data_IF_494663081575
#
_entry.id   IF_494663081575
#
_cell.length_a   1.000
_cell.length_b   1.000
_cell.length_c   1.000
_cell.angle_alpha   90.00
_cell.angle_beta   90.00
_cell.angle_gamma   90.00
#
_symmetry.space_group_name_H-M   'P 1'
#
loop_
_entity.id
_entity.type
_entity.pdbx_description
1 polymer ?
#
# COMPACT_ATOMS: atom_id res chain seq x y z
N UNK A 1 -21.05 12.02 0.42
CA UNK A 1 -22.26 12.76 0.82
C UNK A 1 -21.98 13.60 1.55
N UNK A 2 -21.80 13.20 3.06
CA UNK A 2 -22.01 14.28 4.17
C UNK A 2 -20.13 14.58 4.32
N UNK A 3 -19.41 14.21 4.42
CA UNK A 3 -18.16 14.93 3.95
C UNK A 3 -18.52 16.31 2.80
N UNK A 4 -18.64 16.06 1.59
CA UNK A 4 -19.26 16.82 0.49
C UNK A 4 -20.15 18.15 0.99
N UNK A 5 -20.76 17.93 2.11
CA UNK A 5 -21.64 18.79 2.85
C UNK A 5 -21.11 19.59 3.94
N UNK A 6 -19.93 18.94 4.44
CA UNK A 6 -19.36 19.57 5.57
C UNK A 6 -18.21 20.85 4.93
N UNK A 7 -17.85 20.56 3.83
CA UNK A 7 -16.74 21.31 2.87
C UNK A 7 -17.47 22.48 2.17
N UNK A 8 -18.54 22.02 1.71
CA UNK A 8 -19.23 23.19 1.11
C UNK A 8 -19.62 24.13 2.11
N UNK A 9 -20.18 23.71 3.38
CA UNK A 9 -20.65 24.66 4.37
C UNK A 9 -19.45 25.22 4.94
N UNK A 10 -18.36 24.61 5.06
CA UNK A 10 -17.06 25.42 5.84
C UNK A 10 -16.31 26.46 4.38
N UNK A 11 -16.41 26.51 3.08
CA UNK A 11 -15.75 27.42 2.48
C UNK A 11 -16.73 28.24 1.76
N UNK A 12 -17.84 28.06 2.42
CA UNK A 12 -19.01 28.76 1.75
C UNK A 12 -19.15 30.13 3.30
N UNK A 13 -18.53 29.61 4.21
CA UNK A 13 -18.08 30.77 5.85
C UNK A 13 -16.87 31.19 5.10
N UNK A 14 -16.03 30.90 4.74
CA UNK A 14 -14.85 31.51 3.99
C UNK A 14 -14.86 32.65 3.21
N UNK A 15 -15.24 32.27 2.28
CA UNK A 15 -15.61 33.00 1.17
C UNK A 15 -16.91 34.77 1.82
N UNK A 16 -17.57 34.10 2.67
CA UNK A 16 -18.02 35.33 3.66
C UNK A 16 -17.39 35.84 4.36
N UNK A 17 -16.24 35.46 4.26
CA UNK A 17 -15.09 36.12 5.22
C UNK A 17 -14.17 37.85 4.21
N UNK A 18 -14.18 37.14 2.95
CA UNK A 18 -13.56 38.00 1.76
C UNK A 18 -14.20 38.84 1.42
N UNK A 19 -13.33 40.18 1.58
CA UNK A 19 -13.77 41.83 0.68
C UNK A 19 -14.48 41.82 -0.27
N UNK A 20 -15.82 42.52 -0.57
CA UNK A 20 -16.78 42.58 -1.31
C UNK A 20 -16.21 42.41 -3.10
N UNK A 21 -15.64 43.28 -3.28
CA UNK A 21 -14.84 43.29 -5.21
C UNK A 21 -14.48 41.84 -5.07
N UNK A 22 -13.36 41.37 -4.59
CA UNK A 22 -12.56 39.80 -4.60
C UNK A 22 -13.56 38.89 -4.35
N UNK A 23 -15.04 38.72 -3.55
CA UNK A 23 -15.79 37.80 -3.17
C UNK A 23 -16.73 37.26 -4.64
N UNK A 24 -16.93 37.69 -5.54
CA UNK A 24 -17.75 36.97 -6.27
C UNK A 24 -16.64 36.08 -7.65
N UNK A 25 -15.38 36.80 -7.92
CA UNK A 25 -14.28 36.29 -8.77
C UNK A 25 -13.91 34.69 -7.88
N UNK A 26 -13.59 35.61 -6.84
CA UNK A 26 -13.60 33.99 -5.87
C UNK A 26 -14.01 33.03 -5.46
N UNK A 27 -15.77 33.53 -5.51
CA UNK A 27 -16.07 32.36 -5.39
C UNK A 27 -16.45 31.37 -6.68
N UNK A 28 -16.42 31.75 -7.84
CA UNK A 28 -16.59 31.59 -9.17
C UNK A 28 -15.08 30.16 -9.30
N UNK A 29 -13.73 31.18 -9.11
CA UNK A 29 -13.22 30.31 -9.22
C UNK A 29 -13.22 29.04 -8.14
N UNK A 30 -13.31 29.43 -7.08
CA UNK A 30 -13.22 28.19 -5.70
C UNK A 30 -14.54 27.51 -6.20
N UNK A 31 -15.41 27.62 -6.76
CA UNK A 31 -16.95 26.67 -6.90
C UNK A 31 -16.68 25.81 -8.03
N UNK A 32 -15.66 25.91 -9.15
CA UNK A 32 -15.20 25.36 -10.21
C UNK A 32 -14.08 24.28 -9.69
N UNK A 33 -12.82 24.65 -9.19
CA UNK A 33 -12.06 24.01 -8.23
C UNK A 33 -12.27 23.19 -7.04
N UNK A 34 -13.96 23.15 -6.24
CA UNK A 34 -14.38 22.09 -5.67
C UNK A 34 -14.99 21.32 -5.95
N UNK A 35 -15.22 21.37 -7.39
CA UNK A 35 -16.05 20.68 -8.52
C UNK A 35 -15.41 19.73 -9.07
N UNK A 36 -14.42 20.10 -9.73
CA UNK A 36 -13.07 19.55 -10.55
C UNK A 36 -12.45 18.61 -9.24
N UNK A 37 -12.32 18.81 -8.16
CA UNK A 37 -11.87 18.58 -6.72
C UNK A 37 -12.79 16.74 -6.42
N UNK A 38 -14.21 17.01 -6.47
CA UNK A 38 -14.94 16.60 -5.72
C UNK A 38 -15.43 15.07 -6.80
N UNK A 39 -15.59 15.79 -8.67
CA UNK A 39 -15.47 14.97 -9.46
C UNK A 39 -14.13 14.19 -9.67
N UNK A 40 -12.95 14.45 -9.36
CA UNK A 40 -11.94 13.46 -9.48
C UNK A 40 -11.77 12.91 -8.35
N UNK A 41 -12.36 12.84 -7.12
CA UNK A 41 -12.37 11.94 -6.49
C UNK A 41 -13.84 10.96 -6.54
N UNK A 42 -14.71 11.51 -6.63
CA UNK A 42 -16.13 10.56 -7.14
C UNK A 42 -15.60 9.50 -8.28
N UNK A 43 -14.94 9.97 -9.47
CA UNK A 43 -14.12 9.08 -10.79
C UNK A 43 -13.01 8.12 -9.93
N UNK A 44 -12.37 8.19 -9.32
CA UNK A 44 -11.38 7.74 -8.70
C UNK A 44 -12.24 6.41 -7.58
N UNK A 45 -13.13 6.62 -6.95
CA UNK A 45 -13.93 6.08 -5.60
C UNK A 45 -14.74 4.92 -7.16
N UNK A 46 -15.12 5.37 -8.23
CA UNK A 46 -15.95 4.59 -9.14
C UNK A 46 -14.81 3.83 -9.41
N UNK A 47 -13.86 3.96 -10.05
CA UNK A 47 -12.40 3.10 -10.77
C UNK A 47 -12.45 1.98 -10.01
N UNK A 48 -11.81 2.99 -8.34
CA UNK A 48 -11.69 1.39 -7.54
C UNK A 48 -12.32 0.45 -7.08
N UNK A 49 -13.97 0.82 -6.86
CA UNK A 49 -15.41 -0.04 -6.28
C UNK A 49 -15.13 -0.81 -7.89
N UNK A 50 -15.02 -0.42 -9.24
CA UNK A 50 -15.45 -0.97 -10.34
C UNK A 50 -14.31 -2.38 -10.54
N UNK A 51 -13.12 -1.68 -10.22
CA UNK A 51 -11.54 -2.64 -10.14
C UNK A 51 -11.87 -3.72 -8.93
N UNK A 52 -12.43 -3.66 -7.76
CA UNK A 52 -12.42 -3.93 -6.98
C UNK A 52 -13.50 -5.38 -6.89
N UNK A 53 -14.70 -4.73 -7.83
CA UNK A 53 -15.79 -5.99 -8.35
C UNK A 53 -15.50 -6.86 -9.37
N UNK A 54 -14.87 -5.99 -10.15
CA UNK A 54 -14.23 -7.37 -11.35
C UNK A 54 -13.84 -7.89 -11.09
N UNK A 55 -12.41 -7.65 -10.00
CA UNK A 55 -11.67 -8.68 -9.46
C UNK A 55 -12.46 -9.79 -8.30
N UNK A 56 -13.34 -9.69 -7.98
CA UNK A 56 -13.69 -10.31 -7.63
C UNK A 56 -14.99 -11.19 -7.63
N UNK A 57 -15.51 -10.83 -9.23
CA UNK A 57 -15.77 -11.21 -10.27
C UNK A 57 -15.59 -12.70 -10.97
N UNK A 58 -14.34 -12.17 -11.36
CA UNK A 58 -13.40 -12.75 -12.52
C UNK A 58 -12.62 -13.55 -12.00
N UNK A 59 -12.63 -13.37 -10.30
CA UNK A 59 -11.70 -15.01 -9.33
C UNK A 59 -12.38 -16.05 -9.68
N UNK A 60 -11.34 -16.89 -9.86
CA UNK A 60 -11.65 -18.66 -10.12
C UNK A 60 -12.43 -19.40 -9.47
N UNK A 61 -12.40 -18.89 -7.71
CA UNK A 61 -12.78 -19.37 -6.64
C UNK A 61 -14.60 -18.80 -6.91
N UNK A 62 -14.78 -17.69 -7.32
CA UNK A 62 -15.93 -17.86 -7.18
C UNK A 62 -17.34 -18.67 -7.55
N UNK A 63 -18.05 -18.86 -6.30
CA UNK A 63 -19.18 -19.52 -7.26
C UNK A 63 -20.43 -19.03 -8.22
N UNK A 64 -20.51 -19.62 -9.38
CA UNK A 64 -20.83 -19.20 -10.40
C UNK A 64 -22.41 -18.18 -10.11
N UNK A 65 -22.83 -18.48 -9.18
CA UNK A 65 -24.47 -18.26 -8.82
C UNK A 65 -23.92 -17.07 -8.07
N UNK A 66 -23.24 -16.80 -7.53
CA UNK A 66 -22.89 -15.40 -6.33
C UNK A 66 -22.38 -14.44 -8.00
N UNK A 67 -21.27 -15.24 -8.86
CA UNK A 67 -20.74 -13.89 -9.32
C UNK A 67 -22.13 -13.47 -10.41
N UNK A 68 -23.29 -14.26 -10.75
CA UNK A 68 -24.18 -13.68 -11.43
C UNK A 68 -25.18 -12.90 -10.68
N UNK A 69 -25.15 -13.06 -8.87
CA UNK A 69 -26.03 -12.35 -8.02
C UNK A 69 -25.17 -11.24 -8.12
N UNK A 70 -24.21 -10.84 -8.20
CA UNK A 70 -23.12 -9.79 -7.58
C UNK A 70 -23.37 -8.79 -8.60
N UNK A 71 -23.52 -9.22 -10.23
CA UNK A 71 -23.95 -8.86 -11.09
C UNK A 71 -25.40 -8.08 -11.52
N UNK A 72 -26.01 -8.83 -10.43
CA UNK A 72 -27.44 -8.55 -10.56
C UNK A 72 -27.73 -7.26 -9.59
N UNK A 73 -27.07 -7.22 -8.44
CA UNK A 73 -27.26 -6.57 -7.61
C UNK A 73 -26.51 -5.03 -7.86
N UNK A 74 -25.05 -5.37 -8.43
CA UNK A 74 -24.51 -4.10 -9.12
C UNK A 74 -25.25 -3.02 -10.11
N UNK A 75 -25.83 -3.80 -11.13
CA UNK A 75 -26.61 -3.24 -12.23
C UNK A 75 -28.28 -2.33 -11.54
N UNK A 76 -28.30 -3.06 -10.71
CA UNK A 76 -29.73 -2.60 -9.79
C UNK A 76 -29.29 -1.34 -8.48
N UNK A 77 -28.30 -1.67 -8.08
CA UNK A 77 -27.62 -0.04 -7.16
C UNK A 77 -27.12 0.60 -7.83
N UNK A 78 -26.62 0.34 -8.79
CA UNK A 78 -25.69 1.19 -9.74
C UNK A 78 -25.82 1.88 -11.05
N UNK A 79 -26.72 1.86 -11.92
CA UNK A 79 -27.52 1.91 -12.91
C UNK A 79 -26.35 2.86 -13.70
N UNK A 80 -26.47 4.31 -13.51
CA UNK A 80 -25.49 5.08 -14.10
C UNK A 80 -24.29 4.74 -14.50
N UNK A 81 -23.45 4.12 -13.19
CA UNK A 81 -22.09 3.77 -13.26
C UNK A 81 -22.08 2.57 -14.41
N UNK A 82 -23.11 1.57 -14.41
CA UNK A 82 -22.83 0.52 -15.21
C UNK A 82 -23.06 0.25 -16.71
N UNK A 83 -23.56 1.63 -16.77
CA UNK A 83 -23.25 2.41 -18.41
C UNK A 83 -22.47 3.30 -18.62
N UNK A 84 -21.81 3.74 -18.03
CA UNK A 84 -20.59 4.72 -18.20
C UNK A 84 -19.34 3.22 -18.29
N UNK A 85 -19.43 2.09 -17.29
CA UNK A 85 -17.96 1.27 -17.51
C UNK A 85 -18.55 0.09 -18.79
N UNK A 86 -19.47 0.12 -19.00
CA UNK A 86 -19.76 -0.52 -20.79
C UNK A 86 -18.88 0.32 -21.94
N UNK A 87 -18.87 1.14 -22.01
CA UNK A 87 -17.83 2.16 -22.86
C UNK A 87 -16.54 1.87 -22.79
N UNK A 88 -15.76 2.00 -21.20
CA UNK A 88 -14.55 1.95 -21.02
C UNK A 88 -14.35 0.34 -21.12
N UNK A 89 -15.05 -0.37 -21.00
CA UNK A 89 -14.94 -1.81 -21.38
C UNK A 89 -14.84 -1.95 -22.46
N UNK A 90 -15.61 -1.64 -23.40
CA UNK A 90 -15.13 -1.86 -25.48
C UNK A 90 -13.52 -1.68 -25.49
N UNK A 91 -13.20 -0.35 -24.92
CA UNK A 91 -11.68 -0.20 -25.34
C UNK A 91 -10.83 -0.65 -24.30
N UNK A 92 -11.06 -1.08 -23.48
CA UNK A 92 -10.12 -2.22 -22.66
C UNK A 92 -10.33 -3.48 -22.82
N UNK A 93 -11.46 -3.96 -23.45
CA UNK A 93 -11.26 -5.55 -24.27
C UNK A 93 -10.85 -5.33 -25.19
N UNK A 94 -11.03 -4.48 -26.07
CA UNK A 94 -9.59 -4.36 -27.20
C UNK A 94 -8.56 -4.58 -26.75
N UNK A 95 -7.82 -4.18 -25.62
CA UNK A 95 -6.45 -4.09 -25.35
C UNK A 95 -6.44 -5.72 -24.77
N UNK A 96 -6.79 -5.73 -23.32
CA UNK A 96 -7.25 -6.89 -23.26
C UNK A 96 -7.00 -8.53 -23.78
N UNK A 97 -7.67 -8.61 -24.79
CA UNK A 97 -8.06 -10.11 -25.53
C UNK A 97 -6.73 -9.96 -26.51
N UNK A 98 -5.71 -9.32 -26.73
CA UNK A 98 -4.12 -9.53 -26.94
C UNK A 98 -3.34 -9.65 -26.00
N UNK A 99 -3.69 -9.28 -24.47
CA UNK A 99 -2.60 -9.70 -23.27
C UNK A 99 -2.92 -11.02 -22.74
N UNK A 100 -4.04 -11.12 -22.97
CA UNK A 100 -4.95 -12.71 -22.21
C UNK A 100 -4.62 -13.67 -22.82
N UNK A 101 -4.35 -13.27 -24.41
CA UNK A 101 -4.76 -14.85 -24.77
C UNK A 101 -2.88 -15.23 -24.57
N UNK A 102 -1.64 -14.51 -23.94
CA UNK A 102 -0.49 -15.19 -23.56
C UNK A 102 -0.81 -15.28 -21.94
N UNK A 103 -1.21 -14.81 -21.05
CA UNK A 103 -1.58 -14.95 -19.53
C UNK A 103 -2.72 -15.83 -19.35
N UNK A 104 -3.91 -16.56 -20.34
CA UNK A 104 -4.72 -17.49 -19.62
C UNK A 104 -3.97 -18.87 -19.90
N UNK A 105 -2.78 -19.03 -20.71
CA UNK A 105 -1.89 -20.35 -21.36
C UNK A 105 -0.99 -20.39 -19.88
N UNK A 106 -0.41 -19.38 -19.08
CA UNK A 106 0.10 -19.44 -17.98
C UNK A 106 -0.67 -19.76 -16.31
N UNK A 107 -1.79 -19.29 -16.41
CA UNK A 107 -2.84 -19.47 -15.63
C UNK A 107 -3.20 -20.83 -15.33
N UNK A 108 -3.67 -21.30 -16.63
CA UNK A 108 -4.48 -22.82 -16.57
C UNK A 108 -2.98 -24.05 -16.24
N UNK A 109 -2.02 -23.60 -16.35
CA UNK A 109 -0.90 -24.31 -15.96
C UNK A 109 -0.46 -24.28 -14.43
N UNK A 110 -1.04 -23.39 -13.86
CA UNK A 110 -0.26 -23.32 -12.47
C UNK A 110 -1.72 -23.45 -11.96
N UNK A 111 -3.40 -23.13 -11.88
CA UNK A 111 -4.72 -23.78 -11.73
C UNK A 111 -4.36 -24.97 -11.54
N UNK A 112 -4.20 -26.09 -11.93
CA UNK A 112 -4.05 -27.28 -11.63
C UNK A 112 -2.89 -28.19 -10.54
N UNK A 113 -1.88 -26.89 -9.97
CA UNK A 113 -0.88 -27.20 -9.11
C UNK A 113 -1.50 -27.15 -7.52
N UNK A 114 -2.84 -26.37 -7.43
CA UNK A 114 -2.97 -25.64 -6.45
C UNK A 114 -2.90 -25.89 -4.97
N UNK A 115 -3.47 -27.47 -5.15
CA UNK A 115 -3.45 -27.90 -3.70
C UNK A 115 -2.50 -28.15 -3.22
N UNK A 116 -1.05 -28.35 -3.51
CA UNK A 116 0.13 -28.58 -3.11
C UNK A 116 1.04 -26.82 -3.11
N UNK A 117 1.02 -27.03 -1.65
CA UNK A 117 1.45 -26.19 -0.95
C UNK A 117 3.07 -26.30 -1.37
N UNK A 118 3.71 -24.70 -1.72
CA UNK A 118 5.28 -25.10 -2.24
C UNK A 118 6.14 -25.42 -0.96
N UNK A 119 6.42 -26.20 -1.23
CA UNK A 119 7.91 -26.69 -0.55
C UNK A 119 8.75 -25.84 0.75
N UNK A 120 9.07 -25.84 1.79
CA UNK A 120 9.80 -24.68 2.31
C UNK A 120 10.81 -24.33 1.34
N UNK A 121 11.58 -23.30 1.03
CA UNK A 121 12.42 -22.50 0.41
C UNK A 121 13.19 -22.53 1.36
N UNK A 122 14.38 -23.33 1.51
CA UNK A 122 15.60 -23.07 2.00
C UNK A 122 16.37 -21.78 2.02
N UNK A 123 16.59 -21.10 3.81
CA UNK A 123 16.79 -21.75 5.06
C UNK A 123 15.91 -20.99 5.51
N UNK A 124 14.80 -21.98 6.12
CA UNK A 124 14.10 -21.41 7.07
C UNK A 124 13.92 -21.49 8.95
N UNK A 125 13.50 -21.28 9.56
CA UNK A 125 13.92 -20.98 10.56
C UNK A 125 13.14 -22.61 11.44
N UNK A 126 12.33 -23.53 10.55
CA UNK A 126 12.87 -24.91 11.50
C UNK A 126 10.94 -24.79 10.93
N UNK A 127 10.71 -26.34 11.24
CA UNK A 127 9.71 -27.34 10.45
C UNK A 127 8.11 -26.04 11.08
N UNK A 128 7.78 -25.63 12.71
CA UNK A 128 7.61 -25.08 13.37
C UNK A 128 6.65 -23.65 12.78
N UNK A 129 7.89 -22.79 12.18
CA UNK A 129 7.57 -21.67 11.35
C UNK A 129 6.66 -22.02 10.65
N UNK A 130 7.29 -23.37 9.61
CA UNK A 130 6.32 -23.20 8.21
C UNK A 130 4.82 -23.93 8.56
N UNK A 131 4.91 -24.39 9.64
CA UNK A 131 3.62 -25.05 9.86
C UNK A 131 2.51 -23.93 10.42
N UNK A 132 3.11 -22.82 11.27
CA UNK A 132 2.75 -21.43 11.99
C UNK A 132 2.12 -20.65 10.42
N UNK A 133 3.10 -20.35 9.77
CA UNK A 133 2.49 -19.84 8.71
C UNK A 133 1.29 -20.34 7.36
N UNK A 134 1.50 -21.74 7.01
CA UNK A 134 0.44 -22.33 6.74
C UNK A 134 -1.00 -22.64 7.52
N UNK A 135 -1.02 -22.37 8.28
CA UNK A 135 -2.13 -22.25 9.33
C UNK A 135 -2.74 -21.05 9.16
N UNK A 136 -1.74 -20.09 9.41
CA UNK A 136 -2.51 -18.75 8.99
C UNK A 136 -2.65 -18.27 7.82
N UNK A 137 -1.86 -18.49 6.68
CA UNK A 137 -2.26 -18.48 5.52
C UNK A 137 -3.53 -19.25 4.86
N UNK A 138 -4.03 -20.16 5.63
CA UNK A 138 -5.45 -21.11 5.36
C UNK A 138 -6.46 -20.18 5.78
N UNK A 139 -6.23 -19.16 7.22
CA UNK A 139 -7.81 -19.26 7.63
C UNK A 139 -7.42 -17.75 7.68
N UNK A 140 -6.25 -16.88 7.25
CA UNK A 140 -6.38 -15.67 7.28
C UNK A 140 -5.30 -15.19 5.89
N UNK A 141 -5.62 -15.60 4.37
CA UNK A 141 -4.99 -14.79 3.61
C UNK A 141 -5.08 -13.57 3.70
N UNK A 142 -4.12 -12.22 3.13
CA UNK A 142 -4.18 -11.37 2.72
C UNK A 142 -4.51 -10.87 1.34
N UNK A 143 -4.03 -12.01 0.57
CA UNK A 143 -4.44 -11.94 -0.79
C UNK A 143 -5.61 -12.89 -1.48
N UNK A 144 -6.07 -13.48 -0.67
CA UNK A 144 -7.22 -14.47 -1.66
C UNK A 144 -8.75 -14.16 -0.73
N UNK A 145 -9.86 -14.07 -1.77
CA UNK A 145 -11.04 -14.34 -1.62
C UNK A 145 -11.19 -15.05 -0.67
N UNK A 146 -12.52 -14.72 -0.15
CA UNK A 146 -13.21 -15.97 1.06
C UNK A 146 -13.64 -16.93 0.91
N UNK A 147 -14.18 -17.29 -0.61
CA UNK A 147 -14.04 -18.76 -1.20
C UNK A 147 -12.99 -19.57 -1.45
N UNK A 148 -12.11 -19.17 -1.54
CA UNK A 148 -10.36 -19.79 -1.83
C UNK A 148 -10.29 -20.42 -0.20
N UNK A 149 -10.58 -19.66 0.85
CA UNK A 149 -10.69 -19.92 2.30
C UNK A 149 -11.79 -21.37 2.57
N UNK A 150 -12.75 -20.85 2.10
CA UNK A 150 -14.21 -22.45 2.21
C UNK A 150 -13.58 -23.73 2.10
N UNK A 151 -12.75 -23.97 0.31
CA UNK A 151 -12.14 -24.91 -0.23
C UNK A 151 -10.91 -25.28 1.27
N UNK A 152 -10.23 -24.69 2.01
CA UNK A 152 -9.35 -24.90 2.25
C UNK A 152 -9.58 -25.77 3.57
N UNK A 153 -9.04 -27.37 3.19
CA UNK A 153 -9.40 -28.43 4.15
C UNK A 153 -9.29 -27.73 6.02
N UNK A 154 -7.78 -26.86 5.54
CA UNK A 154 -7.47 -26.73 7.51
C UNK A 154 -8.08 -25.81 8.00
N UNK A 155 -9.07 -25.08 7.11
CA UNK A 155 -10.04 -23.57 7.40
C UNK A 155 -11.22 -24.18 8.00
N UNK A 156 -11.76 -25.43 6.87
CA UNK A 156 -12.96 -25.92 7.28
C UNK A 156 -13.01 -26.35 8.98
N UNK A 157 -11.80 -27.32 9.33
CA UNK A 157 -11.53 -27.59 10.36
C UNK A 157 -11.81 -26.79 11.17
N UNK A 158 -11.10 -25.42 11.03
CA UNK A 158 -11.05 -24.56 12.18
C UNK A 158 -12.46 -23.98 12.56
N UNK A 159 -13.15 -23.99 11.49
CA UNK A 159 -13.81 -22.92 10.95
C UNK A 159 -15.27 -23.67 11.76
N UNK A 160 -15.64 -25.24 11.49
CA UNK A 160 -16.16 -26.27 12.34
C UNK A 160 -16.19 -26.55 13.30
N UNK A 161 -14.98 -26.67 13.82
CA UNK A 161 -14.76 -26.17 15.59
C UNK A 161 -14.74 -25.17 16.22
N UNK A 162 -14.77 -23.98 15.64
CA UNK A 162 -14.88 -22.70 16.16
C UNK A 162 -16.13 -22.07 16.13
N UNK A 163 -16.98 -22.62 15.30
CA UNK A 163 -18.78 -22.25 15.44
C UNK A 163 -19.33 -23.44 15.91
N UNK A 164 -18.81 -24.59 16.65
CA UNK A 164 -19.61 -25.47 17.50
C UNK A 164 -19.40 -24.28 18.70
N UNK A 165 -21.11 -25.07 19.44
CA UNK A 165 -21.50 -24.10 20.17
C UNK A 165 -21.28 -24.57 21.46
N UNK A 166 -20.71 -25.85 21.56
CA UNK A 166 -20.46 -26.69 22.88
C UNK A 166 -19.72 -26.22 23.82
N UNK A 167 -18.89 -25.38 23.20
CA UNK A 167 -17.55 -24.35 23.92
C UNK A 167 -16.57 -25.41 23.52
N UNK A 168 -15.89 -25.80 22.66
CA UNK A 168 -15.01 -26.14 22.06
C UNK A 168 -14.27 -25.13 21.53
N UNK A 169 -15.12 -24.47 21.18
CA UNK A 169 -14.24 -22.69 19.93
C UNK A 169 -13.42 -22.34 20.90
N UNK A 170 -13.25 -22.74 22.04
CA UNK A 170 -11.98 -21.89 22.69
C UNK A 170 -10.74 -22.31 22.15
N UNK A 171 -10.81 -23.53 22.16
CA UNK A 171 -9.68 -23.98 21.89
C UNK A 171 -8.96 -23.69 20.14
N UNK A 172 -9.57 -23.48 19.42
CA UNK A 172 -9.25 -23.54 17.52
C UNK A 172 -8.74 -22.29 18.16
N UNK A 173 -9.97 -20.67 18.56
CA UNK A 173 -9.25 -19.42 18.90
C UNK A 173 -7.90 -19.21 19.66
N UNK A 174 -7.88 -19.89 20.60
CA UNK A 174 -6.71 -19.58 21.67
C UNK A 174 -5.49 -20.33 21.04
N UNK A 175 -5.52 -21.47 20.01
CA UNK A 175 -4.27 -21.87 19.54
C UNK A 175 -3.93 -20.78 18.18
N UNK A 176 -4.85 -20.58 17.55
CA UNK A 176 -4.86 -19.54 16.75
C UNK A 176 -4.67 -17.65 17.38
N UNK A 177 -4.28 -17.82 18.23
CA UNK A 177 -3.73 -16.39 19.39
C UNK A 177 -2.51 -16.25 19.63
N UNK A 178 -2.09 -17.96 19.80
CA UNK A 178 -1.28 -18.76 19.70
C UNK A 178 -0.21 -18.46 18.50
N UNK A 179 -0.75 -19.22 17.50
CA UNK A 179 0.26 -18.52 16.25
C UNK A 179 0.14 -17.12 15.33
N UNK A 180 -0.47 -16.52 15.98
CA UNK A 180 -0.49 -15.14 15.56
C UNK A 180 0.63 -14.67 15.93
N UNK A 181 1.36 -13.37 14.89
CA UNK A 181 2.47 -13.11 15.64
C UNK A 181 1.81 -11.35 16.00
N UNK A 182 2.62 -11.35 17.40
CA UNK A 182 1.82 -10.26 18.42
C UNK A 182 2.65 -9.10 17.73
N UNK A 183 3.51 -9.00 17.25
CA UNK A 183 4.29 -7.66 16.80
C UNK A 183 3.04 -6.80 15.56
N UNK A 184 2.50 -8.08 14.75
CA UNK A 184 1.83 -7.53 13.48
C UNK A 184 0.32 -6.99 14.13
N UNK A 185 0.12 -5.80 13.77
CA UNK A 185 -1.26 -5.17 14.17
C UNK A 185 -2.19 -5.40 12.79
N UNK A 186 -1.80 -6.00 12.33
CA UNK A 186 -2.61 -6.66 11.05
C UNK A 186 -3.44 -8.04 11.37
N UNK A 187 -2.80 -8.84 11.74
CA UNK A 187 -3.06 -10.50 12.17
C UNK A 187 -4.16 -10.13 13.64
N UNK A 188 -3.33 -9.28 14.65
CA UNK A 188 -4.37 -8.51 15.90
C UNK A 188 -5.82 -8.12 15.49
N UNK A 189 -5.89 -7.04 14.61
CA UNK A 189 -6.81 -6.82 14.49
C UNK A 189 -8.01 -7.70 13.23
N UNK A 190 -7.63 -8.53 12.41
CA UNK A 190 -7.96 -9.82 11.70
C UNK A 190 -8.45 -10.79 12.56
N UNK A 191 -7.68 -10.96 13.53
CA UNK A 191 -8.37 -11.98 14.94
C UNK A 191 -9.46 -11.29 15.49
N UNK A 192 -9.37 -10.42 16.05
CA UNK A 192 -10.32 -9.49 16.84
C UNK A 192 -11.58 -9.58 16.03
N UNK A 193 -11.79 -9.46 14.68
CA UNK A 193 -12.76 -9.25 13.38
C UNK A 193 -12.93 -11.02 13.63
N UNK A 194 -12.34 -11.89 13.32
CA UNK A 194 -12.78 -13.26 13.04
C UNK A 194 -13.46 -13.85 14.10
N UNK A 195 -12.95 -13.41 15.45
CA UNK A 195 -13.34 -13.79 16.98
C UNK A 195 -14.79 -13.34 17.17
N UNK A 196 -14.95 -12.02 16.94
CA UNK A 196 -16.54 -11.70 16.81
C UNK A 196 -17.26 -11.70 15.88
N UNK A 197 -17.10 -12.36 14.78
CA UNK A 197 -17.74 -13.06 14.01
C UNK A 197 -18.10 -14.72 14.19
N UNK A 198 -16.84 -15.13 14.41
CA UNK A 198 -17.70 -16.81 15.15
C UNK A 198 -18.46 -16.68 16.13
N UNK A 199 -18.23 -15.24 17.04
CA UNK A 199 -19.79 -15.04 18.39
C UNK A 199 -20.61 -14.55 17.48
N UNK A 200 -20.95 -13.87 16.66
CA UNK A 200 -22.34 -13.55 16.47
C UNK A 200 -23.14 -14.87 15.34
N UNK A 201 -22.03 -16.04 14.70
CA UNK A 201 -22.51 -16.65 13.79
C UNK A 201 -22.82 -17.81 14.85
N UNK A 202 -22.21 -18.46 15.73
CA UNK A 202 -22.68 -19.01 17.37
C UNK A 202 -24.31 -18.60 17.90
N UNK A 203 -24.46 -17.43 17.80
CA UNK A 203 -25.54 -16.67 18.21
C UNK A 203 -26.82 -17.17 17.53
N UNK A 204 -26.76 -16.80 16.15
CA UNK A 204 -27.45 -17.42 14.74
C UNK A 204 -28.08 -18.41 15.17
N UNK A 205 -26.66 -19.70 14.85
CA UNK A 205 -26.80 -20.86 14.76
C UNK A 205 -27.84 -20.80 16.24
N UNK A 206 -27.79 -20.61 17.53
CA UNK A 206 -28.46 -20.93 18.73
C UNK A 206 -29.30 -20.47 18.70
N UNK A 207 -29.72 -19.62 17.83
CA UNK A 207 -31.08 -18.73 17.80
C UNK A 207 -32.16 -19.36 16.76
N UNK A 208 -31.51 -19.59 15.77
CA UNK A 208 -32.14 -21.12 15.18
C UNK A 208 -32.65 -22.26 15.26
N UNK A 209 -31.82 -22.59 16.31
CA UNK A 209 -32.10 -24.08 16.72
C UNK A 209 -32.81 -23.96 17.90
N UNK A 210 -33.14 -23.00 18.66
CA UNK A 210 -34.25 -22.55 19.38
C UNK A 210 -35.59 -22.52 19.03
N UNK A 211 -35.49 -21.81 17.90
CA UNK A 211 -37.08 -21.68 16.65
C UNK A 211 -37.33 -22.62 16.52
N UNK A 212 -36.91 -23.49 15.86
CA UNK A 212 -36.53 -25.34 14.69
C UNK A 212 -37.49 -25.68 16.83
N UNK A 213 -37.10 -25.94 17.69
CA UNK A 213 -37.42 -26.68 19.09
C UNK A 213 -38.55 -25.85 19.34
N UNK A 214 -39.26 -25.14 19.17
CA UNK A 214 -40.16 -24.14 19.45
C UNK A 214 -41.14 -24.27 18.07
N UNK A 215 -41.10 -24.32 16.82
CA UNK A 215 -41.97 -24.97 15.44
C UNK A 215 -42.07 -26.38 15.90
N UNK A 216 -41.32 -27.01 16.34
CA UNK A 216 -41.66 -28.55 16.53
C UNK A 216 -42.48 -29.08 17.76
N UNK A 217 -42.21 -27.76 18.34
CA UNK A 217 -43.22 -28.28 20.11
C UNK A 217 -44.72 -27.73 19.52
N UNK A 218 -44.79 -26.71 18.39
CA UNK A 218 -46.28 -25.84 18.60
C UNK A 218 -47.04 -26.92 17.75
N UNK A 219 -46.26 -27.22 16.72
CA UNK A 219 -46.66 -28.28 15.28
C UNK A 219 -46.97 -29.89 16.06
N UNK A 220 -46.37 -30.59 17.34
CA UNK A 220 -46.47 -32.19 17.75
C UNK A 220 -47.27 -31.62 19.00
N UNK A 221 -47.99 -30.71 19.47
CA UNK A 221 -48.84 -30.35 20.64
C UNK A 221 -48.06 -30.86 21.76
N UNK A 222 -46.99 -31.71 22.09
CA UNK A 222 -46.40 -31.45 22.65
C UNK A 222 -44.85 -31.23 23.69
N UNK A 223 -45.57 -29.77 24.32
CA UNK A 223 -45.35 -29.05 24.91
C UNK A 223 -45.38 -28.85 26.59
N UNK A 224 -43.95 -29.93 26.92
CA UNK A 224 -44.04 -29.52 28.92
C UNK A 224 -43.92 -28.16 29.24
N UNK A 225 -45.06 -28.09 30.16
CA UNK A 225 -45.31 -26.86 31.15
C UNK A 225 -44.09 -26.19 31.20
N UNK A 226 -42.78 -26.22 31.25
CA UNK A 226 -41.87 -25.53 31.53
C UNK A 226 -41.31 -24.87 29.75
N UNK A 227 -41.43 -25.11 28.58
CA UNK A 227 -41.24 -24.88 27.30
C UNK A 227 -39.62 -25.44 26.93
N UNK A 228 -39.63 -25.39 25.66
CA UNK A 228 -38.05 -25.77 25.52
C UNK A 228 -37.40 -25.66 26.08
N UNK A 229 -37.15 -26.04 27.41
CA UNK A 229 -36.51 -25.75 28.59
C UNK A 229 -34.52 -25.36 28.31
N UNK A 230 -33.71 -24.75 28.52
CA UNK A 230 -32.17 -25.06 28.19
C UNK A 230 -31.81 -26.48 28.61
N UNK A 231 -31.41 -26.75 27.54
CA UNK A 231 -31.02 -28.11 27.67
C UNK A 231 -29.15 -27.65 28.48
N UNK A 232 -28.81 -28.81 29.13
CA UNK A 232 -27.72 -28.59 29.52
C UNK A 232 -26.40 -28.03 28.86
N UNK A 233 -26.80 -28.77 27.90
CA UNK A 233 -25.72 -28.23 26.41
C UNK A 233 -25.18 -26.69 26.35
N UNK A 234 -26.80 -26.27 26.28
CA UNK A 234 -27.37 -24.66 26.00
C UNK A 234 -26.76 -24.05 27.11
N UNK A 235 -26.75 -24.52 28.66
CA UNK A 235 -25.74 -23.66 29.41
C UNK A 235 -24.42 -23.81 29.59
N UNK A 236 -23.98 -24.86 29.11
CA UNK A 236 -22.39 -24.63 28.75
C UNK A 236 -22.18 -24.23 28.00
N UNK A 237 -22.76 -23.59 26.71
CA UNK A 237 -22.46 -22.35 25.56
C UNK A 237 -23.05 -21.50 26.16
N UNK A 238 -23.36 -20.90 27.38
CA UNK A 238 -23.23 -19.37 28.15
C UNK A 238 -22.05 -20.04 28.60
N UNK A 239 -21.78 -20.35 29.62
CA UNK A 239 -20.57 -20.55 30.38
C UNK A 239 -19.17 -20.12 29.56
N UNK A 240 -19.45 -20.40 28.03
CA UNK A 240 -18.09 -20.62 27.32
C UNK A 240 -18.05 -19.02 26.54
N UNK A 241 -18.99 -18.17 26.76
CA UNK A 241 -18.64 -16.53 26.68
C UNK A 241 -17.89 -16.00 27.14
N UNK A 242 -17.40 -15.94 28.53
CA UNK A 242 -16.54 -14.98 29.01
C UNK A 242 -15.43 -15.41 28.55
N UNK A 243 -14.84 -17.28 28.75
CA UNK A 243 -13.28 -17.14 28.60
C UNK A 243 -13.33 -16.51 26.39
N UNK A 244 -14.16 -17.00 25.91
CA UNK A 244 -13.85 -15.92 24.21
C UNK A 244 -14.00 -14.64 24.71
N UNK A 245 -14.53 -13.50 25.44
CA UNK A 245 -14.59 -12.09 25.70
C UNK A 245 -13.38 -11.88 26.11
N UNK A 246 -12.84 -12.80 27.15
CA UNK A 246 -11.66 -12.70 27.68
C UNK A 246 -10.70 -12.81 26.42
N UNK A 247 -10.38 -13.76 25.90
CA UNK A 247 -9.51 -13.51 24.55
C UNK A 247 -9.26 -12.63 23.20
N UNK A 248 -10.55 -11.65 23.46
CA UNK A 248 -10.50 -10.88 22.25
C UNK A 248 -10.27 -9.67 23.38
N UNK A 249 -10.12 -9.75 24.49
CA UNK A 249 -9.84 -8.22 25.97
C UNK A 249 -8.24 -8.72 25.54
N UNK A 250 -7.66 -10.06 25.84
CA UNK A 250 -6.04 -10.27 26.04
C UNK A 250 -5.58 -9.75 24.64
N UNK A 251 -6.30 -9.99 23.34
CA UNK A 251 -5.82 -9.33 21.81
C UNK A 251 -5.79 -7.83 22.11
N UNK A 252 -7.05 -7.57 22.62
CA UNK A 252 -7.29 -5.71 22.42
C UNK A 252 -5.63 -5.41 23.74
N UNK A 253 -5.52 -5.91 24.66
CA UNK A 253 -4.09 -5.18 25.46
C UNK A 253 -3.02 -5.81 24.75
N UNK A 254 -2.70 -6.81 24.15
CA UNK A 254 -1.47 -6.25 23.08
C UNK A 254 -1.38 -5.73 22.49
N UNK A 255 -2.51 -5.39 21.50
CA UNK A 255 -2.72 -4.19 20.76
C UNK A 255 -2.39 -2.99 21.06
N UNK A 256 -3.24 -2.28 22.24
CA UNK A 256 -2.67 -1.31 23.18
C UNK A 256 -1.01 -1.50 23.32
N UNK A 257 -0.79 -2.08 24.36
CA UNK A 257 0.80 -2.62 24.27
C UNK A 257 1.69 -2.03 23.02
N UNK A 258 1.74 -2.97 22.00
CA UNK A 258 2.23 -2.87 20.79
C UNK A 258 2.04 -1.40 20.53
N UNK A 259 1.44 -0.62 20.42
CA UNK A 259 0.91 0.34 20.25
C UNK A 259 1.98 2.02 21.60
N UNK A 260 1.72 1.12 22.32
CA UNK A 260 2.37 1.77 23.47
C UNK A 260 3.72 2.10 23.63
N UNK A 261 4.86 0.64 23.68
CA UNK A 261 5.72 0.62 23.19
C UNK A 261 6.42 1.18 21.95
N UNK A 262 5.92 1.13 20.85
CA UNK A 262 6.03 2.07 19.74
C UNK A 262 6.12 3.56 20.04
N UNK A 263 4.72 4.10 20.70
CA UNK A 263 4.59 5.96 21.33
C UNK A 263 5.75 6.05 22.01
N UNK A 264 5.89 4.78 23.24
CA UNK A 264 7.40 5.50 24.38
C UNK A 264 8.63 5.64 23.74
N UNK A 265 8.76 4.59 22.32
CA UNK A 265 9.98 4.49 21.92
C UNK A 265 10.44 5.66 20.66
N UNK A 266 9.29 6.20 20.50
CA UNK A 266 8.93 7.69 19.42
C UNK A 266 8.85 8.71 20.55
N UNK A 267 8.39 9.16 21.29
CA UNK A 267 8.69 9.74 22.73
C UNK A 267 10.55 9.98 23.60
N UNK A 268 11.06 8.61 23.55
CA UNK A 268 12.36 8.95 24.06
C UNK A 268 12.84 9.08 22.79
N UNK A 269 13.10 8.66 21.32
CA UNK A 269 13.83 9.27 20.42
C UNK A 269 13.39 10.85 20.08
N UNK A 270 12.37 11.54 20.69
CA UNK A 270 12.08 12.65 20.23
C UNK A 270 12.77 13.89 21.38
N UNK A 271 12.68 13.33 23.12
CA UNK A 271 13.35 13.35 24.21
C UNK A 271 14.95 13.58 23.58
N UNK A 272 15.51 12.46 23.47
CA UNK A 272 17.00 12.46 22.24
C UNK A 272 17.81 13.68 21.63
N UNK A 273 16.26 14.07 20.41
CA UNK A 273 16.28 15.17 19.73
C UNK A 273 16.28 16.30 20.59
N UNK A 274 15.63 16.82 21.40
CA UNK A 274 15.34 18.22 21.73
C UNK A 274 16.54 18.21 22.80
N UNK A 275 17.12 17.24 23.60
CA UNK A 275 18.04 17.49 24.09
C UNK A 275 19.69 17.64 23.52
N UNK A 276 19.36 17.05 22.19
CA UNK A 276 20.68 17.70 21.56
C UNK A 276 20.41 19.10 20.67
N UNK A 277 19.26 19.34 20.41
CA UNK A 277 19.00 20.90 20.66
C UNK A 277 19.50 21.70 21.49
N UNK A 278 18.91 21.53 22.63
CA UNK A 278 19.72 22.31 23.53
C UNK A 278 21.40 22.17 23.40
N UNK A 279 22.06 20.79 23.27
CA UNK A 279 23.23 21.65 23.15
C UNK A 279 24.10 21.97 22.61
N UNK A 280 23.76 22.35 21.42
CA UNK A 280 24.18 23.63 20.11
C UNK A 280 24.27 24.65 20.97
N UNK A 281 25.14 24.90 22.14
CA UNK A 281 25.77 26.65 21.56
C UNK A 281 25.83 26.87 20.67
N UNK A 282 25.04 28.29 20.39
CA UNK A 282 25.26 29.47 18.86
C UNK A 282 26.29 29.28 18.68
N UNK A 283 27.25 28.97 17.46
CA UNK A 283 28.64 29.07 17.60
C UNK A 283 28.53 30.28 16.86
N UNK A 284 29.04 31.62 17.08
CA UNK A 284 28.92 32.83 16.44
C UNK A 284 29.38 32.59 15.20
N UNK A 285 28.94 33.20 14.03
CA UNK A 285 28.93 32.64 12.42
C UNK A 285 30.01 34.26 12.37
N UNK A 286 30.98 33.60 11.84
CA UNK A 286 31.61 34.78 11.44
C UNK A 286 30.95 35.59 10.60
N UNK A 287 30.96 36.96 9.76
CA UNK A 287 30.45 38.06 9.01
C UNK A 287 31.11 37.38 7.92
N UNK A 288 29.96 37.80 6.83
CA UNK A 288 29.80 36.72 5.75
C UNK A 288 30.85 37.83 4.55
N UNK A 289 32.32 37.31 4.14
CA UNK A 289 33.39 37.66 3.29
C UNK A 289 32.85 37.42 2.07
N UNK A 290 32.56 38.52 1.10
CA UNK A 290 32.32 38.30 -0.22
C UNK A 290 33.69 37.91 -0.86
N UNK A 291 34.54 37.85 -0.74
CA UNK A 291 35.98 37.59 -1.90
C UNK A 291 35.86 35.89 -1.27
N UNK A 292 35.84 35.39 -0.32
CA UNK A 292 35.85 33.73 -0.87
C UNK A 292 34.53 33.52 -1.58
N UNK A 293 33.68 33.60 -2.16
CA UNK A 293 32.84 32.87 -2.73
C UNK A 293 33.50 32.98 -4.34
N UNK A 294 34.63 33.95 -4.33
CA UNK A 294 35.11 33.90 -6.05
C UNK A 294 36.17 33.11 -6.27
N UNK A 295 36.92 31.98 -5.56
CA UNK A 295 37.99 31.30 -5.10
C UNK A 295 37.74 29.63 -5.92
N UNK A 296 36.64 29.01 -6.38
CA UNK A 296 36.61 27.88 -6.69
C UNK A 296 36.64 28.14 -8.44
N UNK A 297 36.69 29.17 -8.91
CA UNK A 297 37.21 29.16 -10.68
C UNK A 297 38.24 28.60 -11.00
N UNK A 298 39.05 29.02 -10.33
CA UNK A 298 40.67 28.69 -11.09
C UNK A 298 40.94 27.26 -10.10
N UNK A 299 40.76 26.18 -10.26
CA UNK A 299 40.89 24.67 -9.75
C UNK A 299 40.26 23.66 -11.26
N UNK A 300 40.47 24.11 -12.12
CA UNK A 300 39.90 22.72 -13.07
C UNK A 300 41.40 22.36 -13.54
N UNK A 301 42.18 20.79 -13.27
CA UNK A 301 42.77 20.12 -14.19
C UNK A 301 42.39 20.28 -15.58
N UNK A 302 43.34 20.19 -16.71
CA UNK A 302 42.67 20.12 -18.06
C UNK A 302 43.09 18.67 -18.13
N UNK A 303 41.30 18.58 -18.47
CA UNK A 303 41.86 17.29 -19.61
C UNK A 303 40.80 17.61 -20.63
N UNK A 304 41.62 17.89 -21.81
CA UNK A 304 41.05 17.56 -23.44
C UNK A 304 40.05 16.74 -23.38
N UNK A 305 38.71 17.14 -23.97
CA UNK A 305 37.81 16.28 -24.40
C UNK A 305 37.49 17.62 -25.24
N UNK A 306 37.19 16.70 -26.61
CA UNK A 306 36.09 18.28 -27.69
C UNK A 306 34.81 17.75 -27.21
N UNK A 307 34.28 18.76 -27.52
CA UNK A 307 32.90 18.47 -27.38
C UNK A 307 31.94 17.40 -27.84
N UNK A 308 31.05 16.35 -27.04
CA UNK A 308 30.98 15.30 -27.67
C UNK A 308 30.17 15.25 -28.97
N UNK A 309 30.41 14.91 -30.08
CA UNK A 309 29.79 14.94 -31.26
C UNK A 309 28.49 14.74 -31.17
N UNK A 310 27.36 15.29 -31.15
CA UNK A 310 25.90 15.58 -31.10
C UNK A 310 25.36 14.03 -32.18
N UNK A 311 25.46 14.48 -33.00
CA UNK A 311 25.27 13.13 -34.23
C UNK A 311 25.91 11.35 -33.26
N UNK A 312 26.94 11.47 -32.69
CA UNK A 312 27.13 10.36 -32.63
C UNK A 312 26.28 9.55 -31.68
N UNK A 313 26.45 8.10 -31.66
CA UNK A 313 25.75 6.88 -31.45
C UNK A 313 26.64 6.89 -30.06
N UNK A 314 25.77 6.72 -28.90
CA UNK A 314 26.22 6.36 -27.38
C UNK A 314 25.46 5.74 -26.24
N UNK A 315 25.60 6.14 -25.09
CA UNK A 315 25.28 6.25 -23.93
C UNK A 315 25.20 7.42 -22.98
N UNK A 316 23.87 7.60 -22.68
CA UNK A 316 24.20 8.87 -21.43
C UNK A 316 23.90 8.12 -20.55
N UNK A 317 25.37 7.94 -19.66
CA UNK A 317 24.99 7.14 -17.97
C UNK A 317 25.02 7.86 -17.14
N UNK A 318 23.97 7.70 -16.22
CA UNK A 318 23.73 8.18 -14.53
C UNK A 318 23.73 7.55 -14.06
N UNK A 319 25.19 8.13 -13.13
CA UNK A 319 25.51 7.39 -12.25
C UNK A 319 25.09 8.06 -10.69
N UNK A 320 24.09 7.32 -10.19
CA UNK A 320 23.43 7.65 -9.07
C UNK A 320 24.30 7.14 -7.79
N UNK A 321 24.59 8.02 -6.81
CA UNK A 321 25.96 8.10 -6.09
C UNK A 321 25.01 7.76 -4.92
N UNK A 322 24.10 8.50 -4.48
CA UNK A 322 23.81 8.56 -2.86
C UNK A 322 23.02 9.71 -3.12
N UNK A 323 21.44 9.37 -2.00
CA UNK A 323 21.00 10.29 -1.57
C UNK A 323 21.08 10.44 0.47
N UNK A 324 20.72 11.90 0.47
CA UNK A 324 21.10 12.10 2.26
C UNK A 324 19.84 13.10 2.42
N UNK A 325 19.45 12.94 4.21
CA UNK A 325 18.79 13.41 4.98
C UNK A 325 17.03 13.11 3.77
N UNK A 326 16.25 11.95 3.10
CA UNK A 326 15.66 11.74 2.88
C UNK A 326 13.89 11.56 3.40
N UNK A 327 12.95 11.94 3.46
CA UNK A 327 12.16 11.98 4.32
C UNK A 327 11.78 10.52 4.29
N UNK A 328 11.53 10.36 5.69
CA UNK A 328 10.70 9.31 5.79
C UNK A 328 8.89 8.98 5.80
N UNK A 329 8.89 7.89 4.88
CA UNK A 329 7.31 7.68 4.75
C UNK A 329 6.72 6.29 5.45
N UNK A 330 7.82 5.30 5.82
CA UNK A 330 7.53 3.87 6.01
C UNK A 330 6.95 4.31 7.53
N UNK A 331 6.41 3.72 8.43
CA UNK A 331 5.80 3.74 9.58
C UNK A 331 7.21 3.15 11.13
N UNK A 332 8.11 2.86 10.31
CA UNK A 332 9.23 2.79 11.06
C UNK A 332 10.69 4.16 10.94
N UNK A 333 9.95 5.45 10.32
CA UNK A 333 10.66 6.43 10.30
C UNK A 333 12.06 6.16 9.29
N UNK A 334 12.03 5.24 8.16
CA UNK A 334 13.12 4.77 7.42
C UNK A 334 12.17 4.74 6.10
N UNK A 335 12.87 4.59 4.94
CA UNK A 335 12.16 4.39 3.70
C UNK A 335 12.95 3.55 3.02
N UNK A 336 12.48 2.61 2.26
CA UNK A 336 13.50 1.75 1.22
C UNK A 336 13.67 2.73 0.02
N UNK A 337 14.77 3.77 -0.49
CA UNK A 337 14.40 4.46 -1.18
C UNK A 337 15.02 3.82 -2.77
N UNK A 338 14.75 4.10 -3.82
CA UNK A 338 15.35 3.60 -5.23
C UNK A 338 14.89 4.97 -6.46
N UNK A 339 16.09 5.15 -6.99
CA UNK A 339 15.43 6.25 -7.90
C UNK A 339 15.08 6.04 -9.40
N UNK A 340 14.52 6.37 -10.34
CA UNK A 340 13.57 6.27 -11.41
C UNK A 340 13.98 7.46 -12.26
N UNK A 341 14.85 7.28 -13.51
CA UNK A 341 15.02 8.09 -14.43
C UNK A 341 14.28 7.96 -15.59
N UNK A 342 13.40 8.74 -16.33
CA UNK A 342 13.01 9.19 -17.11
C UNK A 342 13.69 9.89 -17.97
N UNK A 343 14.17 9.61 -19.08
CA UNK A 343 14.51 10.43 -20.24
C UNK A 343 13.59 9.95 -21.80
N UNK A 344 13.17 10.48 -22.43
CA UNK A 344 12.67 10.61 -24.18
C UNK A 344 11.83 9.32 -24.16
N UNK A 345 10.90 9.13 -23.32
CA UNK A 345 10.06 7.86 -22.84
C UNK A 345 10.61 6.72 -22.61
N UNK A 346 11.54 6.66 -22.22
CA UNK A 346 12.27 5.35 -21.36
C UNK A 346 12.81 5.54 -20.38
N UNK A 347 12.26 4.79 -19.36
CA UNK A 347 12.37 5.02 -17.97
C UNK A 347 13.49 3.68 -16.93
N UNK A 348 14.36 4.24 -16.37
CA UNK A 348 14.74 2.78 -15.62
C UNK A 348 15.20 3.28 -14.22
N UNK A 349 15.43 2.20 -13.25
CA UNK A 349 15.20 1.94 -11.84
C UNK A 349 16.69 1.70 -11.74
N UNK A 350 17.01 2.47 -10.26
CA UNK A 350 18.09 1.66 -9.13
C UNK A 350 17.32 0.42 -8.51
N UNK A 351 18.27 -0.55 -7.99
CA UNK A 351 18.07 -0.86 -6.56
C UNK A 351 17.16 -0.48 -5.31
N UNK A 352 16.57 -1.20 -4.94
CA UNK A 352 16.63 -0.63 -3.38
C UNK A 352 16.86 -0.97 -2.76
N UNK A 353 17.44 0.37 -1.71
CA UNK A 353 18.42 0.61 -0.50
C UNK A 353 17.28 0.17 0.72
N UNK A 354 16.96 -1.09 1.34
CA UNK A 354 16.29 -1.39 2.85
C UNK A 354 16.57 -0.17 3.71
N UNK A 355 15.43 0.62 4.42
CA UNK A 355 15.47 0.87 5.53
C UNK A 355 16.53 2.19 6.34
N UNK A 356 16.68 2.74 4.92
CA UNK A 356 17.56 3.96 5.45
C UNK A 356 17.50 5.23 4.07
N UNK A 357 17.72 6.12 5.09
CA UNK A 357 17.06 7.64 4.68
C UNK A 357 18.62 8.18 3.96
N UNK A 358 19.45 7.67 4.23
CA UNK A 358 20.92 8.28 3.43
C UNK A 358 21.70 6.73 2.30
N UNK A 359 20.90 6.78 1.59
CA UNK A 359 21.15 5.09 0.73
C UNK A 359 22.30 5.99 -0.38
N UNK A 360 23.10 4.80 -0.54
CA UNK A 360 24.40 4.41 -1.15
C UNK A 360 24.10 3.71 -2.78
N UNK A 361 23.61 4.07 -3.61
CA UNK A 361 23.30 3.09 -4.60
C UNK A 361 24.97 2.59 -5.07
N UNK A 362 25.49 3.87 -5.59
CA UNK A 362 26.74 3.61 -6.69
C UNK A 362 26.67 2.98 -7.93
N UNK A 363 25.02 3.25 -8.74
CA UNK A 363 24.65 2.29 -9.23
C UNK A 363 24.54 3.31 -10.97
N UNK A 364 25.09 2.80 -12.19
CA UNK A 364 24.91 3.18 -12.97
C UNK A 364 24.06 2.77 -14.27
N UNK A 365 22.92 3.72 -14.49
CA UNK A 365 21.77 3.69 -15.53
C UNK A 365 22.05 4.13 -17.05
N UNK A 366 22.26 3.60 -18.01
CA UNK A 366 22.72 3.90 -19.52
C UNK A 366 21.51 4.35 -20.14
N UNK A 367 21.33 5.26 -21.12
CA UNK A 367 20.41 5.44 -22.16
C UNK A 367 20.79 5.73 -23.04
N UNK A 368 20.83 4.57 -24.23
CA UNK A 368 21.41 4.09 -25.34
C UNK A 368 20.46 5.06 -26.20
N UNK A 369 21.28 5.71 -27.22
CA UNK A 369 20.82 6.77 -27.88
C UNK A 369 22.26 7.69 -29.12
N UNK A 370 21.20 8.53 -29.37
CA UNK A 370 22.10 9.65 -30.30
C UNK A 370 22.32 10.50 -29.60
N UNK A 371 22.92 11.58 -29.42
CA UNK A 371 23.31 12.89 -28.12
C UNK A 371 22.11 13.49 -28.57
N UNK A 372 21.90 13.93 -29.83
CA UNK A 372 21.12 14.95 -30.10
C UNK A 372 19.51 14.59 -29.43
N UNK A 373 19.11 13.53 -29.98
CA UNK A 373 17.91 12.59 -29.81
C UNK A 373 17.10 13.02 -28.70
N UNK A 374 18.83 12.67 -27.61
CA UNK A 374 18.64 12.59 -25.85
C UNK A 374 18.16 14.17 -25.47
N UNK A 375 18.77 14.79 -26.06
CA UNK A 375 18.79 16.35 -25.97
C UNK A 375 17.77 17.05 -26.00
N UNK A 376 17.02 16.42 -27.00
CA UNK A 376 15.65 17.19 -27.46
C UNK A 376 14.57 16.67 -26.90
N UNK A 377 14.77 15.34 -26.25
CA UNK A 377 14.31 15.24 -25.44
C UNK A 377 13.25 15.71 -24.43
N UNK A 378 14.13 16.89 -23.70
CA UNK A 378 13.69 17.47 -22.56
C UNK A 378 14.57 17.24 -21.90
N UNK A 379 14.51 17.96 -20.21
CA UNK A 379 14.90 17.52 -19.21
C UNK A 379 15.15 16.08 -18.60
N UNK A 380 15.64 15.46 -18.00
CA UNK A 380 15.97 14.29 -17.56
C UNK A 380 15.24 14.48 -15.75
N UNK A 381 13.76 13.54 -15.63
CA UNK A 381 12.97 13.59 -14.63
C UNK A 381 13.98 12.72 -13.92
N UNK A 382 14.17 12.84 -12.85
CA UNK A 382 14.80 12.14 -11.17
C UNK A 382 13.81 12.14 -10.48
N UNK A 383 12.92 10.59 -10.24
CA UNK A 383 12.02 10.65 -8.96
C UNK A 383 12.32 9.20 -8.17
N UNK A 384 12.91 10.04 -6.86
CA UNK A 384 13.22 9.18 -5.36
C UNK A 384 11.72 8.59 -5.16
N UNK A 385 11.62 7.14 -4.85
CA UNK A 385 10.39 6.57 -4.76
C UNK A 385 10.71 5.90 -3.27
N UNK A 386 10.34 5.23 -2.72
CA UNK A 386 10.01 4.53 -0.95
C UNK A 386 9.21 2.85 -2.42
N UNK A 387 9.85 2.29 -1.77
CA UNK A 387 9.62 0.88 -2.44
C UNK A 387 8.47 0.01 -0.83
N UNK A 388 7.69 -0.35 -1.21
CA UNK A 388 6.77 -0.37 -0.40
C UNK A 388 6.24 -2.00 -0.73
N UNK A 389 6.41 -2.89 -0.17
CA UNK A 389 5.72 -4.30 -0.46
C UNK A 389 4.40 -4.77 -0.37
N UNK A 390 3.52 -3.92 0.23
CA UNK A 390 1.89 -3.90 0.40
C UNK A 390 1.18 -2.88 0.02
N UNK A 391 1.73 -1.52 -0.35
CA UNK A 391 1.15 -0.27 -0.53
C UNK A 391 1.58 0.08 -2.22
N UNK A 392 0.99 1.23 -2.61
CA UNK A 392 1.94 2.07 -3.79
C UNK A 392 3.33 2.57 -2.90
N UNK A 393 4.54 2.59 -4.23
CA UNK A 393 5.50 3.02 -3.56
C UNK A 393 5.14 5.12 -3.68
N UNK A 394 5.72 5.36 -2.50
CA UNK A 394 5.82 6.61 -1.98
C UNK A 394 6.71 7.66 -2.79
N UNK A 395 6.35 8.37 -3.37
CA UNK A 395 7.17 9.87 -3.99
C UNK A 395 8.40 10.24 -2.70
N UNK A 396 9.08 10.33 -2.50
CA UNK A 396 10.34 10.68 -1.77
C UNK A 396 10.48 12.13 -2.22
N UNK A 397 10.80 12.24 -3.41
CA UNK A 397 10.55 13.68 -4.32
C UNK A 397 11.26 13.57 -5.46
N UNK A 398 11.42 14.41 -6.25
CA UNK A 398 11.81 14.56 -8.09
C UNK A 398 12.73 16.04 -7.87
N UNK A 399 13.44 15.89 -8.88
CA UNK A 399 14.19 16.84 -9.56
C UNK A 399 14.27 16.82 -11.36
N UNK A 400 13.70 17.79 -11.83
CA UNK A 400 14.00 17.96 -13.51
C UNK A 400 15.83 18.50 -13.71
N UNK A 401 16.15 17.78 -14.09
CA UNK A 401 18.03 17.79 -14.44
C UNK A 401 17.99 18.12 -16.00
N UNK A 402 18.57 19.50 -15.88
CA UNK A 402 18.65 20.29 -17.10
C UNK A 402 20.01 19.42 -17.82
N UNK A 403 20.04 18.91 -19.28
CA UNK A 403 21.09 18.01 -20.07
C UNK A 403 22.18 18.91 -20.85
N UNK A 404 22.42 20.49 -20.13
CA UNK A 404 23.10 21.30 -21.17
C UNK A 404 24.68 21.17 -20.82
N UNK A 405 24.62 21.29 -19.44
CA UNK A 405 26.27 21.20 -19.24
C UNK A 405 26.68 19.67 -19.70
N UNK A 406 26.15 18.67 -19.72
CA UNK A 406 26.71 17.66 -20.79
C UNK A 406 26.28 17.25 -22.06
N UNK A 407 25.81 18.64 -22.92
CA UNK A 407 25.56 18.66 -23.98
C UNK A 407 27.34 19.42 -24.20
N UNK A 408 27.88 20.06 -23.41
CA UNK A 408 28.73 21.53 -23.70
C UNK A 408 29.99 20.03 -22.96
N UNK A 409 29.93 19.46 -22.20
CA UNK A 409 30.99 18.76 -21.71
C UNK A 409 31.22 17.60 -21.68
N UNK A 410 30.40 16.68 -22.05
CA UNK A 410 30.37 15.13 -22.01
C UNK A 410 30.35 14.85 -20.95
N UNK A 411 30.36 15.32 -19.57
CA UNK A 411 30.42 15.09 -18.38
C UNK A 411 30.09 15.99 -16.82
N UNK A 412 28.68 15.66 -16.40
CA UNK A 412 28.13 16.75 -15.35
C UNK A 412 28.00 16.16 -14.14
N UNK A 413 28.56 16.82 -12.90
CA UNK A 413 28.37 16.65 -11.67
C UNK A 413 27.36 17.38 -10.77
N UNK A 414 26.70 16.55 -10.29
CA UNK A 414 25.58 17.09 -9.36
C UNK A 414 25.36 16.96 -8.16
N UNK A 415 26.22 17.96 -7.05
CA UNK A 415 25.96 17.29 -5.51
C UNK A 415 24.82 18.17 -4.75
N UNK A 416 24.27 17.33 -3.97
CA UNK A 416 23.94 17.77 -2.81
C UNK A 416 22.36 18.56 -3.66
N UNK A 417 22.12 17.83 -4.41
CA UNK A 417 20.68 18.74 -5.19
C UNK A 417 19.04 18.56 -4.05
N UNK A 418 18.50 19.56 -4.05
CA UNK A 418 17.71 19.63 -3.51
C UNK A 418 16.29 18.78 -4.11
N UNK A 419 15.58 17.94 -3.34
CA UNK A 419 14.53 17.15 -3.94
C UNK A 419 13.72 18.42 -3.91
N UNK A 420 12.48 18.60 -5.22
CA UNK A 420 11.47 19.25 -4.98
C UNK A 420 10.35 18.41 -4.58
N UNK A 421 8.83 19.00 -4.12
CA UNK A 421 8.19 18.27 -3.53
C UNK A 421 8.02 17.79 -1.95
N UNK A 422 9.28 18.25 -1.59
CA UNK A 422 9.28 17.69 0.25
C UNK A 422 10.03 18.09 0.84
N UNK A 423 10.40 18.38 1.94
CA UNK A 423 10.61 19.18 2.90
C UNK A 423 12.31 19.10 3.46
N UNK A 424 12.68 18.30 3.24
CA UNK A 424 14.07 17.84 3.00
C UNK A 424 14.60 16.48 2.05
N UNK A 425 15.49 16.12 1.70
CA UNK A 425 15.65 14.97 0.94
C UNK A 425 17.17 16.20 -0.21
N UNK A 426 18.03 15.60 -0.30
CA UNK A 426 19.00 16.07 -1.45
C UNK A 426 19.65 14.42 -2.33
N UNK A 427 20.11 14.86 -3.30
CA UNK A 427 20.68 13.35 -4.10
C UNK A 427 21.37 13.80 -5.14
N UNK A 428 22.76 13.02 -4.89
CA UNK A 428 24.20 13.30 -5.52
C UNK A 428 24.36 12.44 -6.61
N UNK A 429 24.84 12.99 -7.25
CA UNK A 429 24.92 12.12 -9.35
C UNK A 429 25.47 12.63 -10.12
N UNK A 430 26.40 11.99 -11.16
CA UNK A 430 26.92 12.00 -11.89
C UNK A 430 26.52 11.74 -13.74
N UNK A 431 26.46 12.44 -14.27
CA UNK A 431 25.98 12.37 -16.20
C UNK A 431 27.02 12.40 -16.67
N UNK A 432 27.36 11.18 -17.64
CA UNK A 432 28.54 10.96 -18.67
C UNK A 432 28.08 10.73 -19.90
N UNK A 433 28.45 11.54 -20.71
CA UNK A 433 28.03 10.81 -22.29
C UNK A 433 28.83 9.65 -22.68
N UNK A 434 29.02 8.63 -22.97
CA UNK A 434 29.70 8.01 -23.66
C UNK A 434 29.68 7.39 -25.63
N UNK A 435 30.09 7.64 -26.19
CA UNK A 435 30.56 7.49 -27.90
C UNK A 435 30.51 6.01 -27.68
N UNK A 436 29.88 5.64 -29.04
CA UNK A 436 29.96 3.82 -29.44
C UNK A 436 31.53 3.42 -29.75
N UNK A 437 32.25 4.84 -30.42
CA UNK A 437 33.77 4.54 -30.59
C UNK A 437 34.38 4.71 -29.21
N UNK A 438 34.08 4.82 -28.02
CA UNK A 438 34.63 4.96 -26.64
C UNK A 438 34.43 3.61 -25.60
N UNK A 439 33.78 2.52 -26.33
CA UNK A 439 33.55 1.10 -25.31
C UNK A 439 34.21 0.02 -25.93
#
# INVERSE_FOLDING_TARGET
ARQRSRLKAFYSAMVKLAPRPVRNAAKEVHDATLEYMFDTVDRKIESLVTQTFKKMQDDPWTPKFFAQFLEHMWRTLWPEISDAVKEDLLEDKLKTTKLASKDVKLERKDAKQVWSWPPPPAPWPGMLAYCRAKFIYAIMPADKPIWWVIQQPIALVFFLLALFPVGLSILPLTAMLCCIDRSDEYQLVNYMCLSKLVWVLQRVILCFVGFVQLYLCTSSKSCETNGPGLSDIEQLAILTLVPQQLLVVVAYLLYLHTRWIRAASFASSLASKTARMRGMQYRDEKPWDPLAALHPLYALPFVSESPPDASAQGVLQFHLMSASNLIAKDRGRSSDPYVVVSLGGMSRRTQTIRRNLNPKWNEKLGFDGTLSKLLEAGPAKLKVMDYDVSTFDDLLGELDVPLDEVAASGDAVFRDCHLAGVAHGAITFRIVWKSVDDR
#
